data_IF_607518217367
#
_entry.id   IF_607518217367
#
_cell.length_a   1.000
_cell.length_b   1.000
_cell.length_c   1.000
_cell.angle_alpha   90.00
_cell.angle_beta   90.00
_cell.angle_gamma   90.00
#
_symmetry.space_group_name_H-M   'P 1'
#
loop_
_entity.id
_entity.type
_entity.pdbx_description
1 polymer ?
#
# COMPACT_ATOMS: atom_id res chain seq x y z
N UNK A 1 -27.96 -21.03 30.35
CA UNK A 1 -26.65 -21.24 30.28
C UNK A 1 -25.79 -20.24 29.77
N UNK A 2 -26.25 -19.07 29.85
CA UNK A 2 -24.95 -18.16 29.26
C UNK A 2 -24.56 -17.42 30.27
N UNK A 3 -24.57 -17.51 31.39
CA UNK A 3 -23.63 -16.54 32.86
C UNK A 3 -22.47 -16.93 32.81
N UNK A 4 -22.10 -18.19 32.35
CA UNK A 4 -20.85 -18.52 32.73
C UNK A 4 -19.66 -18.28 31.77
N UNK A 5 -19.92 -17.65 30.54
CA UNK A 5 -19.32 -16.81 29.36
C UNK A 5 -18.71 -15.61 29.47
N UNK A 6 -19.58 -14.93 30.03
CA UNK A 6 -19.28 -13.34 30.23
C UNK A 6 -18.53 -13.23 31.38
N UNK A 7 -18.76 -14.16 32.27
CA UNK A 7 -17.31 -13.76 33.70
C UNK A 7 -16.58 -14.13 33.41
N UNK A 8 -16.34 -15.55 32.58
CA UNK A 8 -14.82 -16.10 32.16
C UNK A 8 -13.74 -14.80 31.33
N UNK A 9 -14.80 -13.99 30.41
CA UNK A 9 -14.27 -12.63 29.63
C UNK A 9 -13.70 -11.54 30.17
N UNK A 10 -14.69 -11.28 31.69
CA UNK A 10 -14.17 -10.36 32.21
C UNK A 10 -12.93 -10.64 33.67
N UNK A 11 -12.74 -11.80 33.68
CA UNK A 11 -11.27 -12.07 34.52
C UNK A 11 -10.43 -12.06 34.07
N UNK A 12 -10.51 -12.46 32.26
CA UNK A 12 -9.18 -12.22 31.18
C UNK A 12 -9.23 -11.30 31.24
N UNK A 13 -9.74 -9.83 30.54
CA UNK A 13 -9.76 -8.81 30.29
C UNK A 13 -9.13 -8.17 31.47
N UNK A 14 -9.47 -8.38 32.61
CA UNK A 14 -8.96 -7.92 34.02
C UNK A 14 -6.93 -8.09 34.37
N UNK A 15 -6.74 -9.48 34.05
CA UNK A 15 -5.80 -10.13 34.09
C UNK A 15 -5.23 -9.79 32.96
N UNK A 16 -4.97 -9.82 31.39
CA UNK A 16 -4.20 -8.90 30.69
C UNK A 16 -4.34 -7.76 30.73
N UNK A 17 -4.94 -6.71 31.59
CA UNK A 17 -4.69 -4.97 32.07
C UNK A 17 -3.75 -5.47 33.11
N UNK A 18 -3.62 -5.96 34.23
CA UNK A 18 -2.90 -6.15 35.21
C UNK A 18 -1.46 -6.68 35.09
N UNK A 19 -1.26 -7.38 33.42
CA UNK A 19 -0.14 -8.54 33.58
C UNK A 19 0.87 -7.62 32.80
N UNK A 20 2.33 -7.53 32.52
CA UNK A 20 2.94 -7.58 31.85
C UNK A 20 3.08 -8.11 30.64
N UNK A 21 2.57 -7.96 29.39
CA UNK A 21 2.96 -8.67 28.80
C UNK A 21 3.17 -8.47 27.27
N UNK A 22 3.54 -8.85 26.27
CA UNK A 22 4.30 -8.75 25.16
C UNK A 22 3.81 -9.92 23.90
N UNK A 23 3.69 -8.95 22.42
CA UNK A 23 3.00 -10.03 21.83
C UNK A 23 4.03 -10.54 20.78
N UNK A 24 4.15 -11.75 20.37
CA UNK A 24 4.93 -12.02 19.80
C UNK A 24 4.09 -12.35 18.48
N UNK A 25 4.88 -12.07 17.34
CA UNK A 25 3.80 -12.28 15.80
C UNK A 25 4.35 -13.75 15.31
N UNK A 26 3.20 -14.43 14.71
CA UNK A 26 3.76 -16.07 14.81
C UNK A 26 4.27 -15.63 12.87
N UNK A 27 4.92 -16.34 12.32
CA UNK A 27 5.56 -16.09 10.85
C UNK A 27 5.85 -14.75 10.45
N UNK A 28 6.83 -14.31 11.21
CA UNK A 28 7.23 -12.89 10.60
C UNK A 28 7.62 -13.00 8.33
N UNK A 29 6.45 -13.08 7.57
CA UNK A 29 6.75 -12.83 6.69
C UNK A 29 7.38 -11.78 5.87
N UNK A 30 7.73 -10.66 6.59
CA UNK A 30 8.63 -9.74 6.10
C UNK A 30 9.53 -10.15 6.28
N UNK A 31 10.52 -11.28 6.46
CA UNK A 31 11.32 -12.03 6.07
C UNK A 31 12.66 -11.62 7.00
N UNK A 32 11.97 -10.65 8.23
CA UNK A 32 13.15 -9.42 9.43
C UNK A 32 12.92 -10.67 10.37
N UNK A 33 13.58 -10.65 11.30
CA UNK A 33 14.06 -11.33 12.57
C UNK A 33 12.68 -10.81 13.52
N UNK A 34 11.82 -12.01 13.94
CA UNK A 34 10.78 -11.72 14.70
C UNK A 34 10.62 -10.01 15.60
N UNK A 35 10.32 -9.38 15.86
CA UNK A 35 10.54 -8.48 17.12
C UNK A 35 9.18 -8.88 17.93
N UNK A 36 9.32 -8.76 18.96
CA UNK A 36 8.57 -8.94 19.88
C UNK A 36 7.86 -7.26 20.03
N UNK A 37 6.27 -6.99 20.32
CA UNK A 37 5.55 -5.95 20.81
C UNK A 37 5.57 -5.65 22.04
N UNK A 38 5.92 -5.33 22.98
CA UNK A 38 5.57 -4.36 24.07
C UNK A 38 4.19 -4.18 24.68
N UNK A 39 3.44 -4.61 25.18
CA UNK A 39 1.67 -4.38 25.41
C UNK A 39 1.74 -2.55 25.83
N UNK A 40 2.37 -2.76 26.79
CA UNK A 40 2.45 -0.97 27.50
C UNK A 40 3.23 0.00 26.37
N UNK A 41 3.69 -0.31 25.09
CA UNK A 41 4.01 0.77 24.19
C UNK A 41 2.32 1.47 23.84
N UNK A 42 2.55 2.78 23.47
CA UNK A 42 1.19 3.24 23.54
C UNK A 42 1.47 3.46 21.85
N UNK A 43 0.26 3.38 21.59
CA UNK A 43 -0.09 3.37 19.85
C UNK A 43 -0.30 4.70 19.54
N UNK A 44 0.28 4.94 18.10
CA UNK A 44 0.10 6.46 18.04
C UNK A 44 -0.88 7.32 17.53
N UNK A 45 -2.06 6.66 16.90
CA UNK A 45 -3.20 6.64 16.86
C UNK A 45 -4.43 7.68 16.98
N UNK A 46 -4.57 6.31 18.71
CA UNK A 46 -5.56 5.83 19.53
C UNK A 46 -4.62 6.84 21.16
N UNK A 47 -3.58 6.96 21.23
CA UNK A 47 -2.93 7.21 22.11
C UNK A 47 -2.95 6.24 23.52
N UNK A 48 -3.97 5.14 23.35
CA UNK A 48 -4.07 4.11 24.03
C UNK A 48 -3.49 3.40 24.20
N UNK A 49 -2.51 2.65 25.08
CA UNK A 49 -1.85 1.20 25.39
C UNK A 49 -2.12 -0.08 24.64
N UNK A 50 -0.97 -1.02 23.95
CA UNK A 50 -1.63 -1.91 23.03
C UNK A 50 -2.75 -3.19 23.81
N UNK A 51 -2.49 -3.09 25.37
CA UNK A 51 -2.88 -3.78 25.97
C UNK A 51 -4.50 -3.45 26.41
N UNK A 52 -5.09 -2.39 26.26
CA UNK A 52 -5.96 -1.64 26.39
C UNK A 52 -6.85 -1.65 25.52
N UNK A 53 -6.46 -1.12 24.04
CA UNK A 53 -6.61 -1.77 23.03
C UNK A 53 -7.26 -3.35 22.83
N UNK A 54 -6.33 -4.54 23.07
CA UNK A 54 -6.53 -5.63 23.03
C UNK A 54 -7.64 -5.96 23.80
N UNK A 55 -7.83 -5.50 25.02
CA UNK A 55 -8.73 -5.74 26.61
C UNK A 55 -9.94 -5.46 25.69
N UNK A 56 -10.26 -4.10 24.91
CA UNK A 56 -11.21 -3.67 24.90
C UNK A 56 -12.23 -4.27 23.41
N UNK A 57 -10.86 -5.16 22.76
CA UNK A 57 -11.78 -5.66 22.11
C UNK A 57 -12.33 -7.07 22.46
N UNK A 58 -11.67 -7.68 22.90
CA UNK A 58 -11.78 -9.10 23.52
C UNK A 58 -12.86 -9.05 24.44
N UNK A 59 -13.12 -7.82 25.29
CA UNK A 59 -14.68 -7.71 25.95
C UNK A 59 -15.66 -7.56 25.09
N UNK A 60 -15.78 -7.34 23.76
CA UNK A 60 -16.57 -7.49 22.74
C UNK A 60 -17.32 -8.52 21.90
N UNK A 61 -15.71 -9.55 22.50
CA UNK A 61 -16.23 -11.09 21.54
C UNK A 61 -15.00 -10.55 20.70
N UNK A 62 -14.79 -9.42 20.03
CA UNK A 62 -14.07 -9.32 19.01
C UNK A 62 -12.04 -9.82 18.52
N UNK A 63 -11.94 -9.46 17.48
CA UNK A 63 -10.65 -10.19 17.16
C UNK A 63 -9.98 -8.71 17.49
N UNK A 64 -9.09 -9.03 17.83
CA UNK A 64 -8.01 -6.97 17.77
C UNK A 64 -6.83 -7.66 16.43
N UNK A 65 -6.93 -6.28 15.67
CA UNK A 65 -6.21 -6.70 14.19
C UNK A 65 -5.22 -5.69 14.37
N UNK A 66 -3.76 -6.19 14.13
CA UNK A 66 -2.05 -5.26 14.30
C UNK A 66 -2.25 -5.37 13.34
N UNK A 67 -1.28 -4.30 12.42
CA UNK A 67 -0.83 -3.79 11.41
C UNK A 67 0.75 -3.28 11.80
N UNK A 68 1.36 -4.43 10.67
CA UNK A 68 2.75 -4.07 10.65
C UNK A 68 3.25 -3.60 9.18
N UNK A 69 3.63 -2.14 9.89
CA UNK A 69 4.56 -1.09 8.89
C UNK A 69 5.86 -1.45 8.68
N UNK A 70 6.44 -1.37 7.62
CA UNK A 70 7.85 -1.16 7.06
C UNK A 70 8.14 -0.38 6.48
N UNK A 71 9.00 0.53 6.74
CA UNK A 71 9.63 1.76 6.53
C UNK A 71 10.74 2.08 6.39
N UNK A 72 11.41 2.28 5.12
CA UNK A 72 12.72 2.81 4.82
C UNK A 72 13.70 3.65 4.93
N UNK A 73 14.57 3.87 5.71
CA UNK A 73 15.27 5.18 5.51
C UNK A 73 16.02 5.40 4.31
N UNK A 74 15.76 6.49 3.37
CA UNK A 74 16.62 6.73 2.13
C UNK A 74 18.15 7.02 1.85
N UNK A 75 18.55 7.51 3.66
CA UNK A 75 19.93 7.96 3.61
C UNK A 75 20.61 6.71 4.07
N UNK A 76 20.11 6.36 5.35
CA UNK A 76 20.63 5.19 5.57
C UNK A 76 20.49 3.49 5.24
N UNK A 77 19.44 3.22 4.45
CA UNK A 77 18.87 1.95 4.62
C UNK A 77 18.10 1.30 5.37
N UNK A 78 18.28 2.10 6.84
CA UNK A 78 17.89 1.34 7.55
C UNK A 78 16.21 1.38 7.48
N UNK A 79 15.93 -0.20 8.25
CA UNK A 79 14.24 -0.48 8.05
C UNK A 79 13.96 -0.62 9.64
N UNK A 80 12.54 -0.03 9.66
CA UNK A 80 12.29 0.50 10.50
C UNK A 80 10.73 -0.45 10.36
N UNK A 81 10.47 -1.19 11.66
CA UNK A 81 9.20 -1.33 11.51
C UNK A 81 8.41 -0.70 12.93
N UNK A 82 6.91 -0.33 12.90
CA UNK A 82 6.23 -0.22 13.30
C UNK A 82 5.17 -0.81 13.29
N UNK A 83 4.04 -0.63 14.60
CA UNK A 83 2.92 -1.57 15.01
C UNK A 83 1.92 -0.36 14.93
N UNK A 84 0.61 -0.67 14.56
CA UNK A 84 -0.50 -0.01 14.37
C UNK A 84 -2.19 -0.86 14.87
N UNK A 85 -2.83 -0.10 15.26
CA UNK A 85 -3.96 -0.77 15.11
C UNK A 85 -4.37 -0.87 13.61
N UNK A 86 -4.75 -1.61 12.78
CA UNK A 86 -5.15 -1.99 12.02
C UNK A 86 -6.15 -0.88 11.29
N UNK A 87 -7.12 -0.69 11.99
CA UNK A 87 -7.98 0.34 12.14
C UNK A 87 -7.62 1.64 11.44
N UNK A 88 -7.17 2.16 12.36
CA UNK A 88 -6.34 3.57 12.13
C UNK A 88 -5.56 3.81 11.44
N UNK A 89 -4.13 2.68 10.74
CA UNK A 89 -3.62 2.61 9.45
C UNK A 89 -4.80 2.62 8.20
N UNK A 90 -5.96 1.75 8.58
CA UNK A 90 -5.89 1.78 7.13
C UNK A 90 -7.16 3.02 6.88
N UNK A 91 -7.46 3.86 7.64
CA UNK A 91 -8.02 4.88 7.40
C UNK A 91 -7.33 5.83 6.71
N UNK A 92 -5.81 6.27 6.72
CA UNK A 92 -4.89 6.89 6.34
C UNK A 92 -4.40 6.22 4.99
N UNK A 93 -4.24 4.81 4.53
CA UNK A 93 -3.49 4.03 4.09
C UNK A 93 -4.90 3.46 2.83
N UNK A 94 -6.08 3.83 3.12
CA UNK A 94 -6.98 3.66 2.14
C UNK A 94 -7.88 4.36 1.89
N UNK A 95 -8.71 4.74 0.64
CA UNK A 95 -9.79 5.44 0.33
C UNK A 95 -10.75 5.13 -0.63
N UNK A 96 -12.10 5.35 0.10
CA UNK A 96 -12.93 4.83 -0.68
C UNK A 96 -14.22 5.93 -1.29
N UNK A 97 -14.03 5.86 -2.50
CA UNK A 97 -15.04 7.05 -3.29
C UNK A 97 -16.53 6.56 -3.13
N UNK A 98 -17.07 7.66 -3.11
CA UNK A 98 -19.01 8.10 -2.81
C UNK A 98 -19.42 7.28 -3.86
N UNK A 99 -19.39 7.36 -5.16
CA UNK A 99 -19.81 7.38 -6.33
C UNK A 99 -19.94 5.75 -6.71
N UNK A 100 -18.82 5.05 -6.56
CA UNK A 100 -18.92 3.45 -7.20
C UNK A 100 -18.04 2.50 -5.99
N UNK A 101 -18.24 3.04 -4.83
CA UNK A 101 -17.56 2.28 -3.86
C UNK A 101 -16.12 1.57 -4.10
N UNK A 102 -15.05 2.81 -4.83
CA UNK A 102 -13.73 2.35 -5.08
C UNK A 102 -12.86 2.29 -3.97
N UNK A 103 -12.29 1.05 -4.00
CA UNK A 103 -11.34 1.02 -2.74
C UNK A 103 -9.84 1.17 -3.58
N UNK A 104 -9.41 2.02 -2.95
CA UNK A 104 -7.44 2.17 -3.31
C UNK A 104 -6.82 2.60 -2.38
N UNK A 105 -5.26 1.82 -2.16
CA UNK A 105 -4.50 2.72 -1.39
C UNK A 105 -3.75 3.96 -2.01
N UNK A 106 -3.68 4.82 -0.74
CA UNK A 106 -3.10 5.71 -1.27
C UNK A 106 -2.06 5.64 -0.46
N UNK A 107 -0.48 6.76 -1.13
CA UNK A 107 0.99 7.03 -0.67
C UNK A 107 0.58 7.73 0.62
N UNK A 108 1.24 6.47 2.05
CA UNK A 108 0.83 7.49 3.29
C UNK A 108 2.21 7.41 3.83
N UNK A 109 2.36 8.55 4.90
CA UNK A 109 3.50 8.37 5.58
C UNK A 109 3.25 7.85 6.88
N UNK A 110 4.65 7.18 7.35
CA UNK A 110 4.30 6.22 8.61
C UNK A 110 4.47 7.70 9.77
N UNK A 111 3.33 7.51 10.78
CA UNK A 111 2.76 8.45 11.33
C UNK A 111 4.44 9.03 12.60
N UNK A 112 5.13 7.77 12.88
CA UNK A 112 6.07 8.31 13.75
C UNK A 112 7.17 8.43 13.62
N UNK A 113 7.75 8.40 11.76
CA UNK A 113 9.50 8.67 11.95
C UNK A 113 8.83 9.73 10.35
N UNK A 114 7.83 9.59 10.26
CA UNK A 114 7.49 10.49 8.66
C UNK A 114 8.04 9.97 7.46
N UNK A 115 8.69 9.05 7.43
CA UNK A 115 9.26 8.15 6.28
C UNK A 115 7.70 7.76 5.31
N UNK A 116 8.26 7.74 3.95
CA UNK A 116 7.32 6.89 3.52
C UNK A 116 6.96 5.24 3.42
N UNK A 117 5.93 4.75 3.21
CA UNK A 117 5.53 3.16 3.96
C UNK A 117 6.12 2.63 2.47
N UNK A 118 6.55 2.14 1.91
CA UNK A 118 6.81 1.58 0.90
C UNK A 118 7.02 0.35 1.28
N UNK A 119 7.06 -0.44 1.78
CA UNK A 119 6.57 -1.98 1.91
C UNK A 119 5.08 -2.40 1.55
N UNK A 120 4.89 -3.71 1.75
CA UNK A 120 3.63 -4.51 2.04
C UNK A 120 3.46 -3.80 3.79
N UNK A 121 1.98 -3.92 3.74
CA UNK A 121 1.66 -3.97 5.16
C UNK A 121 1.00 -5.10 5.39
N UNK A 122 1.30 -5.55 6.51
CA UNK A 122 1.16 -6.94 7.12
C UNK A 122 -0.07 -6.88 8.60
N UNK A 123 -1.23 -8.03 8.34
CA UNK A 123 -1.99 -7.81 9.62
C UNK A 123 -2.28 -8.74 10.18
N UNK A 124 -1.63 -8.89 11.35
CA UNK A 124 -2.05 -9.80 12.26
C UNK A 124 -3.12 -9.78 13.36
N UNK A 125 -3.88 -10.53 13.88
CA UNK A 125 -4.59 -11.14 14.33
C UNK A 125 -4.94 -11.46 16.25
N UNK A 126 -5.01 -10.74 16.84
CA UNK A 126 -5.32 -11.73 18.53
C UNK A 126 -6.57 -11.57 18.59
N UNK A 127 -6.99 -12.98 18.55
CA UNK A 127 -8.16 -13.40 18.96
C UNK A 127 -8.69 -13.71 20.90
N UNK A 128 -9.96 -13.60 21.05
CA UNK A 128 -9.87 -13.68 22.58
C UNK A 128 -9.51 -15.50 22.97
N UNK A 129 -9.67 -16.14 21.89
CA UNK A 129 -8.75 -17.52 22.33
C UNK A 129 -7.54 -18.00 22.62
N UNK A 130 -6.83 -16.79 22.01
CA UNK A 130 -5.17 -16.71 22.28
C UNK A 130 -5.05 -16.18 23.53
N UNK A 131 -5.78 -15.12 23.65
CA UNK A 131 -5.93 -14.49 25.11
C UNK A 131 -5.94 -15.47 26.19
N UNK A 132 -7.14 -16.21 26.31
CA UNK A 132 -7.04 -17.48 27.29
C UNK A 132 -6.33 -18.32 27.49
N UNK A 133 -5.67 -18.73 25.98
CA UNK A 133 -4.17 -19.45 26.19
C UNK A 133 -3.26 -18.84 27.22
N UNK A 134 -2.87 -17.87 26.49
CA UNK A 134 -1.91 -16.98 27.29
C UNK A 134 -1.96 -16.44 28.69
N UNK A 135 -3.53 -16.56 28.89
CA UNK A 135 -4.01 -15.97 30.55
C UNK A 135 -3.67 -17.23 31.29
N UNK A 136 -4.17 -18.80 30.72
CA UNK A 136 -3.93 -20.15 31.31
C UNK A 136 -2.67 -20.71 31.64
N UNK A 137 -1.52 -19.88 30.50
CA UNK A 137 -0.25 -20.54 30.99
C UNK A 137 0.59 -19.63 31.94
N UNK A 138 0.01 -18.36 32.02
CA UNK A 138 0.68 -17.46 33.18
C UNK A 138 -0.23 -17.17 34.69
N UNK A 139 -1.34 -18.97 34.77
CA UNK A 139 -1.83 -18.77 35.66
C UNK A 139 -1.17 -20.21 36.89
N UNK A 140 -0.20 -20.86 36.08
CA UNK A 140 0.26 -22.07 36.66
C UNK A 140 1.51 -21.80 37.68
N UNK A 141 1.89 -20.55 37.29
CA UNK A 141 3.55 -20.23 37.96
C UNK A 141 3.74 -19.80 38.43
N UNK A 142 3.96 -19.43 40.42
CA UNK A 142 4.49 -18.45 41.17
C UNK A 142 4.24 -17.28 40.68
N UNK A 143 3.66 -16.12 40.60
CA UNK A 143 3.41 -14.66 40.30
C UNK A 143 4.38 -13.85 40.81
N UNK A 144 5.98 -13.95 40.71
CA UNK A 144 7.05 -12.46 40.55
C UNK A 144 7.66 -12.78 39.63
N UNK A 145 7.30 -12.13 38.71
CA UNK A 145 7.82 -11.56 37.20
C UNK A 145 8.04 -12.63 35.72
N UNK A 146 6.81 -13.51 35.95
CA UNK A 146 6.32 -13.46 34.46
C UNK A 146 5.73 -12.54 33.84
N UNK A 147 6.40 -12.72 32.37
CA UNK A 147 6.00 -11.98 31.56
C UNK A 147 4.96 -12.71 30.78
N UNK A 148 3.59 -11.82 30.84
CA UNK A 148 2.50 -13.03 29.62
C UNK A 148 2.88 -12.69 28.22
N UNK A 149 3.02 -14.27 27.41
CA UNK A 149 2.82 -14.03 25.78
C UNK A 149 1.76 -13.97 25.26
N UNK A 150 1.59 -12.98 24.03
CA UNK A 150 0.47 -12.90 22.93
C UNK A 150 1.15 -13.34 22.00
N UNK A 151 0.88 -14.60 21.27
CA UNK A 151 0.82 -15.07 19.98
C UNK A 151 -0.58 -13.98 19.16
N UNK A 152 0.48 -13.36 18.54
CA UNK A 152 -0.43 -12.63 16.78
C UNK A 152 -0.25 -13.78 15.77
N UNK A 153 -1.37 -13.71 15.37
CA UNK A 153 -1.56 -14.94 14.29
C UNK A 153 -1.37 -13.41 12.32
N UNK A 154 -0.43 -14.44 11.87
CA UNK A 154 -1.11 -13.62 10.49
C UNK A 154 -2.05 -14.23 10.09
N UNK A 155 -2.74 -12.50 9.36
CA UNK A 155 -4.00 -12.79 9.03
C UNK A 155 -4.10 -12.58 7.62
N UNK A 156 -3.62 -11.44 7.11
CA UNK A 156 -4.09 -10.88 5.79
C UNK A 156 -2.77 -9.73 5.25
N UNK A 157 -2.40 -9.58 4.38
CA UNK A 157 -1.82 -8.14 3.62
C UNK A 157 -2.76 -7.32 3.34
N UNK A 158 -1.96 -5.92 3.00
CA UNK A 158 -3.26 -4.84 2.33
C UNK A 158 -3.24 -5.26 0.89
N UNK A 159 -2.84 -6.12 0.04
CA UNK A 159 -3.39 -6.20 -0.78
C UNK A 159 -4.16 -7.31 -0.86
N UNK A 160 -4.40 -8.06 0.05
CA UNK A 160 -5.69 -9.05 0.31
C UNK A 160 -6.82 -8.32 0.81
N UNK A 161 -6.56 -7.09 1.46
CA UNK A 161 -7.33 -6.33 1.72
C UNK A 161 -8.33 -5.39 0.55
N UNK A 162 -7.34 -5.42 -0.13
CA UNK A 162 -7.76 -4.51 -1.38
C UNK A 162 -8.70 -5.71 -2.51
N UNK A 163 -7.73 -7.23 -2.94
CA UNK A 163 -8.64 -7.60 -3.84
C UNK A 163 -9.60 -9.03 -3.17
N UNK A 164 -9.54 -9.35 -1.93
CA UNK A 164 -10.26 -10.17 -1.35
C UNK A 164 -11.56 -9.35 -0.08
N UNK A 165 -12.93 -9.51 -1.01
CA UNK A 165 -14.17 -9.20 0.13
C UNK A 165 -14.29 -9.83 1.20
N UNK A 166 -13.51 -11.18 1.19
CA UNK A 166 -13.41 -12.27 2.64
C UNK A 166 -12.71 -11.25 3.23
N UNK A 167 -11.58 -11.38 3.40
CA UNK A 167 -10.63 -9.82 4.28
C UNK A 167 -11.42 -8.71 4.37
N UNK A 168 -11.92 -8.18 3.63
CA UNK A 168 -12.86 -6.76 4.14
C UNK A 168 -14.24 -7.40 5.53
N UNK A 169 -14.46 -8.19 4.65
CA UNK A 169 -15.84 -8.90 5.49
C UNK A 169 -15.48 -9.19 7.13
N UNK A 170 -14.19 -9.34 6.81
CA UNK A 170 -13.38 -9.86 8.53
C UNK A 170 -13.37 -8.88 9.45
N UNK A 171 -12.56 -7.54 8.68
CA UNK A 171 -12.28 -6.03 9.39
C UNK A 171 -13.50 -5.66 9.97
N UNK A 172 -14.46 -5.35 8.85
CA UNK A 172 -16.06 -4.76 9.29
C UNK A 172 -16.48 -6.24 10.47
N UNK A 173 -16.61 -6.84 10.72
CA UNK A 173 -17.27 -7.49 12.09
C UNK A 173 -16.39 -7.46 13.39
N UNK A 174 -15.10 -7.34 13.06
CA UNK A 174 -14.28 -7.10 13.94
C UNK A 174 -13.41 -5.72 14.96
N UNK A 175 -14.74 -4.27 14.34
CA UNK A 175 -14.24 -3.28 14.49
C UNK A 175 -15.29 -3.25 15.58
N UNK A 176 -14.71 -2.68 17.10
CA UNK A 176 -15.49 -2.04 17.90
C UNK A 176 -16.19 -1.10 17.71
N UNK A 177 -15.65 -0.05 17.03
CA UNK A 177 -17.15 1.04 16.72
C UNK A 177 -16.93 1.09 15.44
N UNK A 178 -18.71 1.18 15.27
CA UNK A 178 -19.39 1.39 13.99
C UNK A 178 -19.07 2.64 13.17
N UNK A 179 -18.13 2.97 12.41
CA UNK A 179 -17.61 4.11 12.00
C UNK A 179 -17.73 3.96 10.42
N UNK A 180 -18.37 4.91 9.95
CA UNK A 180 -18.33 5.79 8.18
C UNK A 180 -17.66 4.72 7.26
N UNK A 181 -16.20 4.57 7.87
CA UNK A 181 -14.82 4.02 6.64
C UNK A 181 -15.79 2.34 6.88
N UNK A 182 -15.92 2.20 7.91
CA UNK A 182 -15.77 0.35 8.26
C UNK A 182 -17.06 0.22 7.11
N UNK A 183 -18.04 0.58 7.77
CA UNK A 183 -19.51 0.32 6.89
C UNK A 183 -19.36 0.19 5.44
N UNK A 184 -18.34 1.37 4.74
CA UNK A 184 -18.01 1.33 3.44
C UNK A 184 -16.81 0.30 2.94
N UNK A 185 -16.29 0.44 4.04
CA UNK A 185 -15.20 -1.34 3.66
C UNK A 185 -15.83 -2.35 3.37
N UNK A 186 -16.99 -3.35 3.91
CA UNK A 186 -17.43 -4.20 3.98
C UNK A 186 -18.86 -4.48 2.71
N UNK A 187 -18.89 -3.19 1.84
CA UNK A 187 -19.85 -3.56 1.31
C UNK A 187 -19.02 -2.58 -0.45
N UNK A 188 -18.13 -2.72 -0.33
CA UNK A 188 -17.20 -2.45 -1.48
C UNK A 188 -17.44 -3.79 -2.21
N UNK A 189 -17.79 -3.91 -3.57
CA UNK A 189 -17.85 -4.89 -4.44
C UNK A 189 -16.33 -4.56 -5.73
N UNK A 190 -15.82 -4.94 -5.73
CA UNK A 190 -14.49 -4.49 -6.35
C UNK A 190 -15.30 -4.54 -8.05
N UNK A 191 -14.62 -3.96 -9.27
CA UNK A 191 -13.77 -3.23 -9.63
C UNK A 191 -13.14 -2.63 -9.73
N UNK A 192 -11.44 -3.13 -8.83
CA UNK A 192 -10.71 -1.87 -8.84
C UNK A 192 -9.81 -1.06 -9.36
N UNK A 193 -10.06 0.64 -9.45
CA UNK A 193 -9.21 0.87 -10.42
C UNK A 193 -7.88 1.51 -9.25
N UNK A 194 -6.81 0.80 -9.60
CA UNK A 194 -5.41 1.43 -9.34
C UNK A 194 -4.99 2.40 -9.32
N UNK A 195 -5.40 3.67 -8.68
CA UNK A 195 -4.89 5.25 -9.03
C UNK A 195 -3.44 5.24 -9.55
N UNK A 196 -3.12 5.27 -10.67
CA UNK A 196 -2.13 5.42 -11.58
C UNK A 196 -1.53 6.75 -11.44
N UNK A 197 -2.27 7.80 -10.74
CA UNK A 197 -1.95 8.98 -10.61
C UNK A 197 -0.72 9.28 -9.44
N UNK A 198 -0.37 7.90 -8.37
CA UNK A 198 0.60 8.21 -8.07
C UNK A 198 2.16 7.18 -8.29
N UNK A 199 1.81 7.04 -9.74
CA UNK A 199 2.80 6.25 -11.33
C UNK A 199 3.67 7.63 -10.86
N UNK A 200 3.55 8.59 -10.55
CA UNK A 200 4.78 9.75 -11.06
C UNK A 200 5.78 9.33 -10.80
N UNK A 201 6.82 7.86 -9.73
CA UNK A 201 7.79 7.89 -9.42
C UNK A 201 7.82 6.39 -10.59
N UNK A 202 7.45 5.84 -11.42
CA UNK A 202 7.22 4.79 -12.60
C UNK A 202 7.33 4.83 -13.66
N UNK A 203 8.18 5.81 -14.21
CA UNK A 203 9.03 5.78 -15.45
C UNK A 203 9.38 7.78 -15.80
N UNK A 204 10.41 8.08 -15.07
CA UNK A 204 11.15 9.18 -15.87
C UNK A 204 10.84 9.15 -17.37
N UNK A 205 11.71 7.73 -17.67
CA UNK A 205 11.62 7.35 -18.93
C UNK A 205 10.68 7.66 -20.36
N UNK A 206 9.76 7.19 -19.73
CA UNK A 206 8.34 7.45 -20.75
C UNK A 206 7.84 9.18 -20.96
N UNK A 207 8.21 9.87 -19.84
CA UNK A 207 7.94 11.03 -20.03
C UNK A 207 9.62 12.00 -20.77
N UNK A 208 10.43 11.68 -20.51
CA UNK A 208 11.85 11.43 -21.18
C UNK A 208 11.64 11.57 -22.76
N UNK A 209 11.41 10.45 -22.80
CA UNK A 209 11.13 9.89 -24.70
C UNK A 209 9.33 11.05 -25.82
N UNK A 210 9.19 11.01 -24.68
CA UNK A 210 7.52 11.73 -25.22
C UNK A 210 8.12 13.43 -25.31
N UNK A 211 8.72 13.93 -24.54
CA UNK A 211 9.59 15.25 -24.71
C UNK A 211 10.58 15.13 -25.79
N UNK A 212 11.20 14.19 -25.31
CA UNK A 212 12.74 14.19 -26.94
C UNK A 212 11.60 13.97 -27.81
N UNK A 213 10.84 13.16 -28.11
CA UNK A 213 10.20 12.95 -29.44
C UNK A 213 9.02 14.04 -29.73
N UNK A 214 8.62 15.02 -29.01
CA UNK A 214 7.39 16.32 -29.09
C UNK A 214 9.00 17.45 -29.46
N UNK A 215 10.10 17.19 -29.07
CA UNK A 215 10.80 18.61 -29.27
C UNK A 215 11.48 17.94 -30.77
N UNK A 216 11.94 17.03 -31.26
CA UNK A 216 12.40 16.88 -32.03
C UNK A 216 10.95 17.09 -33.57
N UNK A 217 9.68 16.64 -33.07
CA UNK A 217 8.67 17.11 -33.93
C UNK A 217 8.39 18.23 -34.17
N UNK A 218 8.38 18.96 -32.71
CA UNK A 218 8.93 19.96 -32.88
C UNK A 218 9.94 21.14 -33.69
N UNK A 219 11.00 20.77 -33.41
CA UNK A 219 11.87 21.11 -34.66
C UNK A 219 12.07 21.15 -36.32
N UNK A 220 11.38 19.79 -36.80
CA UNK A 220 11.28 19.68 -37.62
C UNK A 220 10.26 20.09 -38.52
N UNK A 221 9.08 20.59 -37.09
CA UNK A 221 8.48 21.68 -38.06
C UNK A 221 8.66 23.27 -38.10
N UNK A 222 9.66 23.16 -37.13
CA UNK A 222 10.21 24.61 -37.49
C UNK A 222 11.18 24.87 -38.54
N UNK A 223 11.72 24.09 -39.03
CA UNK A 223 12.45 23.45 -40.16
C UNK A 223 12.14 23.51 -41.06
N UNK A 224 10.85 22.97 -41.26
CA UNK A 224 9.72 22.79 -42.14
C UNK A 224 8.94 24.10 -42.73
N UNK A 225 8.66 24.84 -41.67
CA UNK A 225 8.14 25.97 -42.06
C UNK A 225 9.44 27.32 -42.60
N UNK A 226 10.27 27.07 -41.65
CA UNK A 226 11.48 28.27 -42.49
C UNK A 226 11.58 27.80 -43.71
N UNK A 227 11.66 26.61 -44.40
CA UNK A 227 11.87 25.91 -45.65
C UNK A 227 10.49 26.71 -46.91
N UNK A 228 9.40 26.67 -46.17
CA UNK A 228 8.49 27.25 -46.64
C UNK A 228 8.47 29.05 -46.82
N UNK A 229 9.44 29.33 -45.92
CA UNK A 229 8.79 31.00 -46.24
C UNK A 229 10.34 31.56 -46.45
N UNK A 230 11.44 30.58 -46.49
CA UNK A 230 12.76 31.32 -47.11
C UNK A 230 12.89 30.67 -48.50
N UNK A 231 12.25 31.71 -49.50
CA UNK A 231 11.95 31.62 -50.62
C UNK A 231 13.72 31.62 -51.79
N UNK A 232 14.73 31.27 -51.22
CA UNK A 232 15.99 31.12 -51.74
C UNK A 232 17.19 30.05 -51.68
N UNK A 233 17.43 29.61 -52.82
CA UNK A 233 18.46 28.30 -52.68
C UNK A 233 19.38 28.14 -51.65
N UNK A 234 20.62 29.39 -51.51
CA UNK A 234 21.45 29.23 -50.91
C UNK A 234 21.37 29.50 -49.52
N UNK A 235 20.42 30.17 -48.99
CA UNK A 235 20.28 30.25 -47.74
C UNK A 235 19.60 29.45 -46.95
N UNK A 236 19.20 28.11 -47.66
CA UNK A 236 18.36 27.10 -47.68
C UNK A 236 18.97 26.30 -47.06
N UNK A 237 20.38 25.57 -47.82
CA UNK A 237 21.56 25.09 -47.43
C UNK A 237 22.39 24.90 -46.28
N UNK A 238 22.53 26.63 -46.49
CA UNK A 238 23.29 26.94 -45.03
C UNK A 238 22.45 26.72 -44.03
N UNK A 239 21.53 27.11 -43.66
CA UNK A 239 20.35 26.77 -42.53
C UNK A 239 20.11 25.12 -42.40
N UNK A 240 19.74 24.46 -43.31
CA UNK A 240 19.25 23.22 -43.33
C UNK A 240 20.50 22.25 -42.67
N UNK A 241 22.01 22.14 -43.52
CA UNK A 241 23.10 21.68 -43.04
C UNK A 241 23.10 21.28 -41.37
N UNK A 242 23.42 22.13 -40.69
CA UNK A 242 22.88 22.22 -38.86
C UNK A 242 22.22 21.66 -38.41
N UNK A 243 20.57 21.87 -38.73
CA UNK A 243 19.67 21.55 -38.15
C UNK A 243 19.22 19.86 -38.68
N UNK A 244 19.64 19.30 -40.04
CA UNK A 244 19.78 17.86 -40.43
C UNK A 244 20.61 17.30 -39.72
N UNK A 245 21.93 17.61 -39.30
CA UNK A 245 22.90 17.67 -38.34
C UNK A 245 22.42 16.95 -36.78
N UNK A 246 21.98 17.92 -36.26
CA UNK A 246 21.23 18.00 -35.18
C UNK A 246 20.42 16.98 -34.91
N UNK A 247 19.37 16.58 -36.04
CA UNK A 247 18.14 15.53 -35.91
C UNK A 247 18.77 14.63 -36.21
N UNK A 248 19.38 14.28 -36.72
CA UNK A 248 20.58 13.01 -37.10
C UNK A 248 21.10 12.41 -35.64
N UNK A 249 21.46 13.09 -34.93
CA UNK A 249 22.14 12.44 -33.49
C UNK A 249 21.68 12.47 -32.96
N UNK A 250 19.85 13.42 -32.95
CA UNK A 250 19.23 13.02 -32.02
C UNK A 250 18.24 11.57 -32.01
N UNK A 251 18.13 11.13 -33.36
CA UNK A 251 17.95 10.05 -33.30
C UNK A 251 18.35 8.97 -33.49
N UNK A 252 19.68 8.91 -33.55
CA UNK A 252 21.19 8.25 -33.35
C UNK A 252 20.89 7.74 -31.88
N UNK A 253 21.09 8.95 -31.20
CA UNK A 253 20.48 8.34 -29.46
C UNK A 253 19.83 8.05 -29.30
N UNK A 254 18.25 8.02 -29.51
CA UNK A 254 17.45 7.49 -29.56
C UNK A 254 17.39 6.17 -29.67
N UNK A 255 17.53 5.65 -31.11
CA UNK A 255 18.30 4.36 -31.32
C UNK A 255 19.06 3.73 -30.76
N UNK A 256 20.30 4.35 -30.13
CA UNK A 256 21.52 4.28 -28.57
C UNK A 256 20.50 3.61 -27.42
N UNK A 257 19.26 4.49 -27.24
CA UNK A 257 18.89 4.55 -26.08
C UNK A 257 18.11 3.21 -26.18
N UNK A 258 17.37 3.23 -27.40
CA UNK A 258 16.22 1.62 -27.12
C UNK A 258 17.37 0.53 -27.01
N UNK A 259 18.03 0.05 -28.17
CA UNK A 259 18.68 -0.76 -27.79
C UNK A 259 20.05 -1.19 -26.85
N UNK A 260 20.15 0.01 -25.82
CA UNK A 260 20.79 -0.26 -25.07
C UNK A 260 19.79 -0.76 -23.76
N UNK A 261 19.11 -0.20 -23.28
CA UNK A 261 17.88 0.22 -21.95
C UNK A 261 16.75 -1.06 -22.41
N UNK A 262 15.99 -1.30 -23.58
CA UNK A 262 14.79 -1.31 -23.52
C UNK A 262 14.80 -3.03 -24.21
N UNK A 263 13.95 -3.76 -23.36
CA UNK A 263 13.63 -5.44 -23.95
C UNK A 263 12.60 -5.52 -24.86
N UNK A 264 12.73 -6.58 -25.73
CA UNK A 264 11.76 -6.63 -26.82
C UNK A 264 10.10 -6.72 -27.06
N UNK A 265 9.21 -6.51 -25.09
CA UNK A 265 7.92 -6.41 -25.66
C UNK A 265 7.71 -5.49 -25.26
N UNK A 266 8.41 -4.13 -24.89
CA UNK A 266 7.82 -3.18 -24.76
C UNK A 266 7.74 -2.45 -26.06
N UNK A 267 7.99 -3.24 -26.93
CA UNK A 267 8.18 -2.22 -28.48
C UNK A 267 7.24 -2.37 -28.79
N UNK A 268 6.43 -3.92 -28.96
CA UNK A 268 5.19 -4.47 -29.31
C UNK A 268 3.96 -3.71 -28.94
N UNK A 269 3.93 -3.08 -27.79
CA UNK A 269 2.89 -2.15 -27.04
C UNK A 269 3.09 -0.85 -27.41
N UNK A 270 3.48 -0.46 -28.08
CA UNK A 270 4.31 0.92 -28.62
C UNK A 270 3.52 0.80 -30.19
N UNK A 271 3.35 0.29 -30.85
CA UNK A 271 3.06 -0.24 -32.34
C UNK A 271 2.01 -0.36 -32.57
N UNK A 272 0.78 -0.85 -31.13
CA UNK A 272 -0.28 -1.37 -31.07
C UNK A 272 -1.52 0.02 -31.88
N UNK A 273 -1.61 0.08 -32.54
CA UNK A 273 -2.66 0.98 -33.36
C UNK A 273 -3.69 -0.11 -32.94
N UNK A 274 -4.68 0.68 -31.59
CA UNK A 274 -6.31 0.26 -31.16
C UNK A 274 -6.80 0.33 -32.63
N UNK A 275 -6.80 -1.35 -32.96
CA UNK A 275 -8.60 -1.82 -33.43
C UNK A 275 -9.67 -1.03 -32.77
N UNK A 276 -10.23 -0.22 -32.68
CA UNK A 276 -11.22 0.46 -32.75
C UNK A 276 -12.31 0.00 -33.80
N UNK A 277 -12.65 -1.48 -33.55
CA UNK A 277 -14.29 -1.39 -34.60
C UNK A 277 -15.24 -2.32 -33.52
N UNK A 278 -15.88 -1.62 -32.89
CA UNK A 278 -17.94 -1.91 -33.07
C UNK A 278 -18.23 -3.02 -31.92
N UNK A 279 -18.70 -3.15 -31.35
CA UNK A 279 -19.91 -3.49 -30.54
C UNK A 279 -20.55 -1.89 -30.09
N UNK A 280 -21.75 -1.94 -31.29
CA UNK A 280 -23.37 -1.61 -31.25
C UNK A 280 -23.81 -2.21 -32.43
N UNK A 281 -25.32 -2.53 -32.16
CA UNK A 281 -26.18 -3.11 -32.28
C UNK A 281 -25.88 -4.90 -32.63
N UNK A 282 -26.72 -5.31 -31.99
CA UNK A 282 -27.96 -5.85 -31.98
C UNK A 282 -28.20 -7.14 -30.82
N UNK A 283 -29.70 -6.29 -30.31
CA UNK A 283 -30.45 -7.12 -29.87
C UNK A 283 -31.92 -6.53 -29.97
N UNK A 284 -32.53 -6.95 -31.30
CA UNK A 284 -34.22 -7.41 -31.31
C UNK A 284 -34.20 -9.06 -30.24
#
# INVERSE_FOLDING_TARGET
>A
MCLSASLMDQDMVELVLRSRSKIVFSNSESGLPSLALDTETVEAFTLEKFKELIATHAGEGKDFIIAEVTTRDPTTEFVFRSYYSAVELNRILFCVEDNNNLLYRVMAKNPINNLKITGKVFYYKVTPEILARAANSSSGECAWGHEMVIMADYFASDEDLLFDPSVRRYFARNFVKEEYFVHRLGHAESPVVISEDLLENYRDDKFGLKIILYTNIGTILVVFGMCMLLGSRETFIVAIAPLSMTLLFSILFLVLYVLLFETPETLTSIFNFRKVRSRHEATN
#
